data_IF_992540343017
#
_entry.id   IF_992540343017
#
_cell.length_a   1.000
_cell.length_b   1.000
_cell.length_c   1.000
_cell.angle_alpha   90.00
_cell.angle_beta   90.00
_cell.angle_gamma   90.00
#
_symmetry.space_group_name_H-M   'P 1'
#
loop_
_entity.id
_entity.type
_entity.pdbx_description
1 polymer ?
#
# COMPACT_ATOMS: atom_id res chain seq x y z
N UNK A 1 27.90 -14.02 -17.79
CA UNK A 1 27.56 -13.21 -16.26
C UNK A 1 26.44 -13.19 -16.19
N UNK A 2 25.48 -13.08 -15.35
CA UNK A 2 24.46 -12.52 -14.97
C UNK A 2 23.90 -10.80 -15.04
N UNK A 3 23.32 -10.80 -15.61
CA UNK A 3 22.79 -9.37 -16.00
C UNK A 3 22.70 -8.99 -14.61
N UNK A 4 22.39 -7.21 -14.86
CA UNK A 4 22.08 -6.60 -13.76
C UNK A 4 20.55 -5.98 -14.31
N UNK A 5 20.29 -6.25 -15.49
CA UNK A 5 19.48 -5.37 -15.70
C UNK A 5 17.78 -5.99 -15.85
N UNK A 6 16.42 -5.39 -15.22
CA UNK A 6 15.47 -5.50 -15.30
C UNK A 6 14.96 -6.28 -16.76
N UNK A 7 13.81 -6.94 -16.81
CA UNK A 7 13.19 -7.44 -18.15
C UNK A 7 11.95 -5.92 -18.07
N UNK A 8 12.35 -5.60 -19.05
CA UNK A 8 11.38 -3.99 -19.60
C UNK A 8 10.26 -5.09 -20.83
N UNK A 9 9.08 -5.64 -19.92
CA UNK A 9 7.88 -6.43 -20.78
C UNK A 9 6.54 -6.03 -20.79
N UNK A 10 6.56 -4.98 -20.17
CA UNK A 10 5.27 -4.79 -19.44
C UNK A 10 4.58 -3.58 -20.92
N UNK A 11 3.16 -3.49 -21.34
CA UNK A 11 3.03 -2.76 -21.99
C UNK A 11 2.41 -2.03 -21.28
N UNK A 12 1.75 -0.64 -22.34
CA UNK A 12 1.63 0.84 -21.91
C UNK A 12 -0.15 0.52 -20.98
N UNK A 13 -1.15 -0.50 -21.84
CA UNK A 13 -1.95 -1.19 -21.08
C UNK A 13 -2.17 -1.62 -19.43
N UNK A 14 -0.65 -2.61 -19.52
CA UNK A 14 -0.44 -3.56 -18.22
C UNK A 14 -0.19 -2.43 -16.99
N UNK A 15 0.50 -1.33 -17.54
CA UNK A 15 0.75 -0.13 -16.35
C UNK A 15 -0.49 0.22 -15.85
N UNK A 16 -1.47 0.72 -16.51
CA UNK A 16 -2.57 1.30 -16.67
C UNK A 16 -3.42 0.89 -15.38
N UNK A 17 -3.91 -0.84 -15.74
CA UNK A 17 -4.75 -1.30 -14.61
C UNK A 17 -3.90 -1.87 -13.73
N UNK A 18 -2.82 -2.22 -13.92
CA UNK A 18 -1.86 -2.81 -12.43
C UNK A 18 -2.03 -1.13 -12.17
N UNK A 19 -1.66 0.10 -12.21
CA UNK A 19 -2.14 1.40 -11.54
C UNK A 19 -3.92 1.38 -10.67
N UNK A 20 -4.65 0.95 -11.67
CA UNK A 20 -6.64 0.38 -11.19
C UNK A 20 -6.53 -0.32 -10.16
N UNK A 21 -5.68 -1.71 -10.38
CA UNK A 21 -6.00 -3.05 -9.76
C UNK A 21 -5.09 -3.19 -8.60
N UNK A 22 -3.88 -2.88 -8.33
CA UNK A 22 -2.76 -3.25 -8.06
C UNK A 22 -3.29 -2.91 -6.46
N UNK A 23 -4.26 -1.54 -6.31
CA UNK A 23 -4.46 -1.27 -4.68
C UNK A 23 -5.35 -2.18 -4.25
N UNK A 24 -6.64 -2.82 -5.09
CA UNK A 24 -7.38 -3.92 -4.40
C UNK A 24 -6.77 -4.87 -4.35
N UNK A 25 -6.53 -5.28 -2.78
CA UNK A 25 -6.32 -6.40 -2.30
C UNK A 25 -7.15 -6.52 -1.07
N UNK A 26 -6.24 -7.05 0.05
CA UNK A 26 -6.84 -7.24 1.28
C UNK A 26 -7.61 -6.14 2.22
N UNK A 27 -6.49 -5.15 1.84
CA UNK A 27 -7.09 -4.11 2.82
C UNK A 27 -8.50 -3.46 2.63
N UNK A 28 -8.73 -3.34 1.10
CA UNK A 28 -10.67 -2.98 0.87
C UNK A 28 -11.53 -4.36 1.33
N UNK A 29 -11.18 -5.68 0.37
CA UNK A 29 -11.72 -6.49 0.70
C UNK A 29 -11.89 -7.32 1.78
N UNK A 30 -11.13 -7.10 2.73
CA UNK A 30 -10.74 -7.93 4.35
C UNK A 30 -10.71 -6.99 5.52
N UNK A 31 -9.95 -6.13 5.12
CA UNK A 31 -9.53 -4.91 6.00
C UNK A 31 -10.51 -4.13 6.49
N UNK A 32 -11.33 -3.49 5.31
CA UNK A 32 -12.40 -3.22 5.50
C UNK A 32 -13.79 -3.72 7.07
N UNK A 33 -13.80 -4.69 7.45
CA UNK A 33 -14.07 -5.64 8.16
C UNK A 33 -13.38 -4.74 9.61
N UNK A 34 -12.28 -4.65 10.04
CA UNK A 34 -11.76 -4.24 10.80
C UNK A 34 -11.56 -3.21 10.96
N UNK A 35 -11.78 -2.17 10.15
CA UNK A 35 -11.94 -0.18 10.29
C UNK A 35 -13.70 -0.02 10.69
N UNK A 36 -14.13 -1.11 10.29
CA UNK A 36 -16.04 -0.77 9.85
C UNK A 36 -16.22 -0.80 11.84
N UNK A 37 -15.65 -2.70 12.56
CA UNK A 37 -15.65 -2.77 13.72
C UNK A 37 -14.96 -1.60 14.26
N UNK A 38 -13.99 -0.95 14.42
CA UNK A 38 -13.38 0.02 14.65
C UNK A 38 -13.99 1.09 15.10
N UNK A 39 -14.45 1.87 13.74
CA UNK A 39 -15.10 2.86 13.96
C UNK A 39 -17.00 3.15 13.95
N UNK A 40 -17.24 2.11 13.84
CA UNK A 40 -18.47 1.73 13.40
C UNK A 40 -19.26 2.41 12.33
N UNK A 41 -20.40 2.95 11.58
CA UNK A 41 -20.82 3.88 10.73
C UNK A 41 -19.96 4.75 10.27
N UNK A 42 -19.75 5.58 11.42
CA UNK A 42 -18.48 6.87 11.57
C UNK A 42 -16.71 6.60 10.61
N UNK A 43 -16.82 4.86 10.33
CA UNK A 43 -15.92 4.38 9.67
C UNK A 43 -16.20 5.70 7.86
N UNK A 44 -16.85 6.06 7.52
CA UNK A 44 -17.43 6.74 6.31
C UNK A 44 -16.19 7.88 6.14
N UNK A 45 -16.46 8.51 7.41
CA UNK A 45 -15.41 9.81 7.74
C UNK A 45 -13.84 9.58 7.80
N UNK A 46 -13.87 8.47 8.63
CA UNK A 46 -12.46 7.39 8.27
C UNK A 46 -11.66 7.61 6.76
N UNK A 47 -12.30 6.54 6.01
CA UNK A 47 -12.26 6.95 4.54
C UNK A 47 -11.95 7.98 3.97
N UNK A 48 -13.07 8.70 4.11
CA UNK A 48 -12.92 10.68 3.62
C UNK A 48 -12.07 11.13 3.96
N UNK A 49 -11.48 11.31 5.00
CA UNK A 49 -10.22 11.48 5.69
C UNK A 49 -9.12 11.22 5.28
N UNK A 50 -8.83 9.86 5.20
CA UNK A 50 -7.37 9.12 4.59
C UNK A 50 -7.71 9.11 3.14
N UNK A 51 -8.56 9.10 2.73
CA UNK A 51 -8.57 9.31 0.99
C UNK A 51 -8.16 10.80 0.75
N UNK A 52 -8.88 12.10 1.26
CA UNK A 52 -8.51 13.21 0.97
C UNK A 52 -6.68 13.33 1.31
N UNK A 53 -5.96 12.77 2.67
CA UNK A 53 -4.46 12.66 2.81
C UNK A 53 -3.59 12.01 1.68
N UNK A 54 -4.24 10.95 1.44
CA UNK A 54 -3.82 10.45 0.10
C UNK A 54 -3.73 11.23 -0.81
N UNK A 55 -4.33 11.46 -1.34
CA UNK A 55 -5.21 12.80 -2.76
C UNK A 55 -4.41 13.59 -2.63
N UNK A 56 -3.52 14.72 -1.52
CA UNK A 56 -2.75 15.34 -1.16
C UNK A 56 -1.54 14.91 -1.31
N UNK A 57 -0.85 13.99 -0.76
CA UNK A 57 0.22 13.06 -0.66
C UNK A 57 0.61 12.95 -2.40
N UNK A 58 -0.46 12.43 -3.10
CA UNK A 58 0.06 11.92 -4.62
C UNK A 58 0.04 12.99 -5.30
N UNK A 59 -0.67 14.61 -5.22
CA UNK A 59 -0.60 15.88 -5.59
C UNK A 59 0.71 16.17 -5.34
N UNK A 60 1.50 16.06 -4.12
CA UNK A 60 2.41 16.45 -4.02
C UNK A 60 4.18 15.63 -4.54
N UNK A 61 3.93 14.37 -4.75
CA UNK A 61 4.76 13.46 -5.93
C UNK A 61 4.23 13.69 -6.78
N UNK A 62 3.03 14.48 -7.65
CA UNK A 62 3.10 14.61 -8.72
C UNK A 62 3.73 16.14 -8.35
N UNK A 63 3.79 16.84 -8.18
CA UNK A 63 4.33 18.08 -7.86
C UNK A 63 6.17 17.89 -8.63
N UNK A 64 6.72 17.27 -7.88
CA UNK A 64 7.91 16.59 -8.09
C UNK A 64 8.02 15.73 -8.67
N UNK A 65 7.37 15.04 -9.59
CA UNK A 65 7.44 14.12 -10.77
C UNK A 65 7.53 14.91 -11.92
N UNK A 66 6.68 15.86 -11.80
CA UNK A 66 6.21 16.67 -13.14
C UNK A 66 7.43 17.64 -13.79
N UNK A 67 7.97 17.93 -12.22
CA UNK A 67 9.52 19.16 -12.57
C UNK A 67 10.49 18.11 -12.67
N UNK A 68 10.49 16.73 -12.58
CA UNK A 68 11.46 16.20 -12.67
C UNK A 68 11.07 14.77 -13.22
N UNK A 69 10.53 14.79 -14.44
CA UNK A 69 10.58 13.19 -15.03
C UNK A 69 11.35 12.34 -15.30
N UNK A 70 11.36 11.30 -15.46
CA UNK A 70 11.99 10.10 -15.78
C UNK A 70 12.94 9.05 -14.41
N UNK A 71 12.10 9.80 -13.26
CA UNK A 71 12.95 9.30 -11.93
C UNK A 71 11.88 7.79 -11.55
N UNK A 72 12.38 6.49 -11.34
CA UNK A 72 11.45 5.94 -11.40
C UNK A 72 10.98 5.21 -10.31
N UNK A 73 11.45 6.21 -8.55
CA UNK A 73 10.79 5.81 -7.68
C UNK A 73 10.75 6.96 -6.90
N UNK A 74 9.40 6.86 -5.86
CA UNK A 74 9.61 8.05 -4.60
C UNK A 74 10.44 8.65 -3.88
N UNK A 75 11.42 7.40 -3.21
CA UNK A 75 12.30 7.69 -2.70
C UNK A 75 13.72 8.15 -3.44
N UNK A 76 13.30 8.11 -4.56
CA UNK A 76 14.60 9.38 -5.05
C UNK A 76 13.76 10.57 -5.44
N UNK A 77 12.76 11.12 -5.30
CA UNK A 77 11.87 12.41 -4.97
C UNK A 77 12.09 12.93 -3.37
N UNK A 78 12.08 11.69 -2.84
CA UNK A 78 12.72 11.89 -1.51
C UNK A 78 13.85 12.89 -0.94
N UNK A 79 14.65 11.95 -1.89
CA UNK A 79 16.47 12.45 -2.11
C UNK A 79 16.52 13.73 -2.76
N UNK A 80 15.79 13.99 -3.70
CA UNK A 80 15.68 15.74 -4.40
C UNK A 80 15.46 16.48 -3.56
N UNK A 81 14.44 16.58 -2.82
CA UNK A 81 14.20 17.20 -1.45
C UNK A 81 15.38 17.99 -0.65
N UNK A 82 15.05 16.49 -0.03
CA UNK A 82 16.06 16.23 1.31
C UNK A 82 17.16 15.67 1.30
N UNK A 83 17.97 15.07 -0.04
CA UNK A 83 19.44 14.47 -0.17
C UNK A 83 19.14 13.09 0.02
N UNK A 84 20.30 12.33 -0.38
CA UNK A 84 20.39 11.00 -0.09
C UNK A 84 20.43 9.95 0.86
N UNK A 85 19.72 10.67 1.97
CA UNK A 85 19.45 9.78 3.46
C UNK A 85 17.71 10.10 3.30
N UNK A 86 17.31 10.54 2.44
CA UNK A 86 15.54 10.78 2.57
C UNK A 86 15.72 9.21 1.56
N UNK A 87 16.58 9.74 0.89
CA UNK A 87 16.07 8.38 -0.55
C UNK A 87 16.27 7.14 0.10
N UNK A 88 17.57 6.77 0.73
CA UNK A 88 17.96 5.82 1.87
C UNK A 88 16.81 4.86 2.31
N UNK A 89 16.61 6.27 3.37
CA UNK A 89 15.21 6.46 4.50
C UNK A 89 13.89 5.47 3.97
N UNK A 90 13.69 6.35 2.69
CA UNK A 90 12.18 5.97 1.94
C UNK A 90 12.63 4.44 1.60
N UNK A 91 13.27 4.33 0.57
CA UNK A 91 13.11 3.07 -0.41
C UNK A 91 13.31 1.85 0.67
N UNK A 92 14.21 1.96 2.00
CA UNK A 92 14.11 0.62 3.03
C UNK A 92 12.92 0.50 3.55
N UNK A 93 12.09 1.50 4.17
CA UNK A 93 11.00 1.81 4.59
C UNK A 93 9.62 1.06 3.88
N UNK A 94 9.74 1.66 2.07
CA UNK A 94 8.96 1.20 1.21
C UNK A 94 9.02 0.05 0.85
N UNK A 95 10.22 -1.01 1.08
CA UNK A 95 10.64 -2.39 0.53
C UNK A 95 9.85 -2.99 2.11
N UNK A 96 9.86 -2.36 3.42
CA UNK A 96 9.59 -3.19 4.28
C UNK A 96 8.07 -3.47 4.28
N UNK A 97 7.66 -2.27 4.19
CA UNK A 97 6.04 -2.05 4.12
C UNK A 97 5.82 -3.40 3.23
N UNK A 98 5.97 -3.50 2.20
CA UNK A 98 5.85 -4.58 0.89
C UNK A 98 5.80 -6.03 1.53
N UNK A 99 6.87 -6.08 2.34
CA UNK A 99 7.56 -7.07 2.81
C UNK A 99 6.04 -7.54 3.76
N UNK A 100 5.82 -6.62 4.43
CA UNK A 100 4.61 -6.50 5.56
C UNK A 100 2.95 -6.76 4.78
N UNK A 101 3.07 -5.91 3.72
CA UNK A 101 1.96 -6.58 2.66
C UNK A 101 1.70 -7.85 2.38
N UNK A 102 3.22 -8.71 1.85
CA UNK A 102 3.00 -9.87 1.51
C UNK A 102 2.67 -10.64 2.42
N UNK A 103 3.13 -10.60 4.03
CA UNK A 103 2.56 -11.22 5.31
C UNK A 103 0.59 -11.14 4.92
N UNK A 104 0.80 -9.89 5.02
CA UNK A 104 -1.40 -10.05 5.19
C UNK A 104 -2.03 -10.53 4.02
N UNK A 105 -1.56 -10.05 2.87
CA UNK A 105 -2.43 -10.99 1.60
C UNK A 105 -2.12 -12.49 1.89
N UNK A 106 -1.15 -13.26 2.38
CA UNK A 106 -0.86 -14.16 3.10
C UNK A 106 -2.08 -14.63 3.43
N UNK A 107 -2.60 -13.78 4.94
CA UNK A 107 -3.01 -14.37 5.58
C UNK A 107 -4.32 -14.34 5.55
N UNK A 108 -4.83 -13.54 5.04
CA UNK A 108 -6.14 -12.97 4.36
C UNK A 108 -6.37 -14.21 3.27
N UNK A 109 -5.84 -14.09 2.27
CA UNK A 109 -5.91 -15.31 1.31
C UNK A 109 -6.39 -16.45 1.82
N UNK A 110 -5.68 -17.45 2.73
CA UNK A 110 -5.84 -17.77 3.45
C UNK A 110 -6.83 -18.44 4.47
N UNK A 111 -7.81 -17.38 5.46
CA UNK A 111 -8.65 -16.84 5.85
C UNK A 111 -9.95 -17.22 4.57
N UNK A 112 -9.67 -16.15 4.01
CA UNK A 112 -11.09 -16.34 2.76
C UNK A 112 -10.75 -17.90 2.31
N UNK A 113 -10.06 -18.45 2.01
CA UNK A 113 -9.81 -20.23 1.46
C UNK A 113 -10.24 -20.91 2.32
N UNK A 114 -10.43 -20.75 3.47
CA UNK A 114 -10.69 -21.43 4.68
C UNK A 114 -12.39 -21.76 4.80
N UNK A 115 -12.71 -20.77 3.92
CA UNK A 115 -14.73 -21.56 4.09
C UNK A 115 -14.93 -22.71 3.08
N UNK A 116 -13.88 -22.49 2.04
CA UNK A 116 -14.13 -23.97 0.67
C UNK A 116 -13.06 -24.92 1.48
N UNK A 117 -11.84 -24.84 2.37
CA UNK A 117 -11.03 -25.99 2.22
C UNK A 117 -11.33 -26.22 4.11
N UNK A 118 -11.61 -27.37 4.45
CA UNK A 118 -11.28 -27.79 5.67
C UNK A 118 -10.01 -27.76 6.31
N UNK A 119 -9.10 -26.42 6.23
CA UNK A 119 -7.42 -26.72 6.90
C UNK A 119 -7.37 -25.76 7.53
N UNK A 120 -6.43 -25.64 8.46
CA UNK A 120 -5.90 -24.72 9.04
C UNK A 120 -5.28 -23.43 8.20
N UNK A 121 -5.57 -21.78 8.54
CA UNK A 121 -5.26 -21.04 8.29
C UNK A 121 -3.65 -21.26 8.05
N UNK A 122 -2.58 -21.20 8.54
CA UNK A 122 -1.22 -21.11 8.14
C UNK A 122 -0.98 -22.38 7.21
N UNK A 123 -1.45 -23.52 7.05
CA UNK A 123 -1.56 -24.28 6.41
C UNK A 123 -2.12 -23.88 4.63
N UNK A 124 -2.80 -23.33 4.60
CA UNK A 124 -3.68 -22.57 3.80
C UNK A 124 -2.58 -21.65 2.78
N UNK A 125 -1.78 -20.61 3.83
CA UNK A 125 -1.12 -19.61 3.79
C UNK A 125 -0.01 -20.18 3.12
N UNK A 126 1.02 -21.15 3.85
CA UNK A 126 2.17 -21.77 3.30
C UNK A 126 1.58 -22.11 1.76
N UNK A 127 1.15 -22.96 1.45
CA UNK A 127 0.43 -23.45 0.07
C UNK A 127 0.48 -22.03 -1.09
N UNK A 128 -0.25 -21.23 -0.46
CA UNK A 128 -0.70 -19.91 -1.32
C UNK A 128 0.76 -19.35 -1.59
N UNK A 129 1.94 -19.15 -0.55
CA UNK A 129 3.11 -18.15 -0.54
C UNK A 129 4.16 -18.91 -1.50
N UNK A 130 4.10 -20.31 -1.24
CA UNK A 130 4.51 -21.11 -2.28
C UNK A 130 4.65 -20.92 -3.59
N UNK A 131 2.84 -21.15 -3.73
CA UNK A 131 2.84 -21.15 -5.31
C UNK A 131 2.63 -19.64 -6.21
N UNK A 132 2.89 -18.48 -5.38
CA UNK A 132 3.00 -17.35 -5.43
C UNK A 132 4.39 -16.71 -5.80
N UNK A 133 5.31 -17.86 -5.16
CA UNK A 133 6.57 -17.49 -5.01
C UNK A 133 6.59 -18.20 -6.45
N UNK A 134 6.69 -19.64 -6.72
CA UNK A 134 6.60 -19.98 -8.32
C UNK A 134 6.08 -19.28 -9.42
N UNK A 135 5.11 -19.09 -9.35
CA UNK A 135 4.87 -18.01 -10.12
C UNK A 135 6.02 -16.83 -10.83
N UNK A 136 5.93 -15.82 -9.75
CA UNK A 136 6.94 -14.89 -10.17
C UNK A 136 8.83 -15.23 -10.36
N UNK A 137 8.90 -16.72 -9.78
CA UNK A 137 9.99 -16.83 -9.82
C UNK A 137 10.02 -17.14 -12.19
N UNK A 138 8.94 -17.73 -12.57
CA UNK A 138 8.73 -17.75 -14.04
C UNK A 138 9.03 -16.59 -14.86
N UNK A 139 7.99 -15.94 -15.07
CA UNK A 139 8.47 -14.77 -16.11
C UNK A 139 7.57 -13.18 -15.83
N UNK A 140 8.35 -11.95 -15.98
CA UNK A 140 7.70 -11.01 -16.05
C UNK A 140 6.45 -10.78 -16.68
N UNK A 141 6.62 -11.16 -18.09
CA UNK A 141 5.35 -10.83 -18.99
C UNK A 141 4.38 -11.80 -18.40
N UNK A 142 4.00 -13.06 -18.04
CA UNK A 142 3.09 -13.87 -17.55
C UNK A 142 2.54 -13.06 -16.22
N UNK A 143 3.27 -12.21 -15.29
CA UNK A 143 3.20 -11.75 -14.72
C UNK A 143 1.65 -10.53 -14.60
N UNK A 144 2.15 -9.97 -15.84
CA UNK A 144 1.74 -8.43 -16.52
C UNK A 144 0.05 -9.12 -16.89
N UNK A 145 0.10 -10.06 -17.59
CA UNK A 145 -1.06 -10.31 -18.34
C UNK A 145 -1.92 -10.87 -17.24
N UNK A 146 -1.68 -11.40 -16.11
CA UNK A 146 -2.38 -12.07 -15.20
C UNK A 146 -3.28 -10.95 -14.16
N UNK A 147 -2.15 -9.82 -14.01
CA UNK A 147 -2.77 -8.62 -13.31
C UNK A 147 -3.82 -7.98 -13.78
N UNK A 148 -3.63 -7.83 -15.24
CA UNK A 148 -4.20 -6.78 -15.98
C UNK A 148 -6.31 -7.82 -15.78
N UNK A 149 -5.89 -9.00 -16.26
CA UNK A 149 -7.34 -9.32 -16.29
C UNK A 149 -7.76 -9.61 -14.53
N UNK A 150 -6.91 -9.91 -13.56
CA UNK A 150 -7.38 -9.85 -12.43
C UNK A 150 -7.39 -8.49 -11.85
N UNK A 151 -7.24 -7.05 -12.28
CA UNK A 151 -7.59 -5.98 -11.98
C UNK A 151 -8.70 -5.16 -12.77
N UNK A 152 -9.33 -5.88 -13.75
CA UNK A 152 -10.28 -5.79 -14.39
C UNK A 152 -11.90 -6.58 -13.91
N UNK A 153 -11.25 -7.54 -13.18
CA UNK A 153 -12.25 -8.40 -12.24
C UNK A 153 -12.79 -7.67 -11.26
N UNK A 154 -11.40 -7.26 -10.61
CA UNK A 154 -11.77 -6.04 -9.72
C UNK A 154 -12.96 -5.31 -9.28
N UNK A 155 -12.69 -4.35 -10.50
CA UNK A 155 -12.73 -2.83 -10.78
C UNK A 155 -14.15 -3.54 -11.45
N UNK A 156 -14.33 -4.35 -12.20
CA UNK A 156 -15.96 -4.83 -12.39
C UNK A 156 -16.73 -5.29 -11.20
N UNK A 157 -16.20 -5.60 -10.52
CA UNK A 157 -16.68 -6.51 -9.43
C UNK A 157 -17.35 -5.28 -8.72
N UNK A 158 -16.74 -4.70 -7.97
CA UNK A 158 -16.63 -3.20 -6.99
C UNK A 158 -18.11 -2.25 -7.35
N UNK A 159 -17.75 -2.12 -9.12
CA UNK A 159 -18.76 -1.48 -9.61
C UNK A 159 -19.89 -1.69 -9.19
N UNK A 160 -20.27 -3.61 -9.77
CA UNK A 160 -21.50 -4.46 -10.02
C UNK A 160 -21.77 -4.10 -8.72
N UNK A 161 -21.17 -4.33 -7.35
CA UNK A 161 -21.25 -4.11 -6.60
C UNK A 161 -22.56 -2.83 -5.59
N UNK A 162 -22.11 -2.12 -6.45
CA UNK A 162 -22.05 -0.54 -5.69
C UNK A 162 -23.65 -0.49 -6.50
N UNK A 163 -23.44 -0.90 -7.74
CA UNK A 163 -24.92 -0.75 -8.65
C UNK A 163 -26.19 -2.09 -7.64
N UNK A 164 -25.83 -2.90 -7.95
CA UNK A 164 -26.70 -3.58 -7.28
C UNK A 164 -27.10 -3.10 -5.68
N UNK A 165 -25.76 -2.76 -4.70
CA UNK A 165 -26.18 -2.41 -3.31
C UNK A 165 -27.12 -1.02 -3.35
N UNK A 166 -26.94 -0.20 -4.30
CA UNK A 166 -27.50 1.07 -4.44
C UNK A 166 -29.20 0.62 -4.98
N UNK A 167 -29.31 -0.03 -5.99
CA UNK A 167 -30.66 -0.71 -6.48
C UNK A 167 -31.52 -1.50 -5.15
N UNK A 168 -30.73 -1.96 -4.37
CA UNK A 168 -30.99 -2.54 -3.09
C UNK A 168 -31.91 -1.59 -1.81
N UNK A 169 -31.33 -0.75 -1.73
CA UNK A 169 -31.27 0.30 -0.55
C UNK A 169 -32.24 1.15 -1.62
N UNK A 170 -32.08 1.53 -2.77
CA UNK A 170 -33.01 2.84 -3.22
C UNK A 170 -34.40 1.82 -3.91
N UNK A 171 -34.25 0.72 -4.43
CA UNK A 171 -35.76 0.39 -5.39
C UNK A 171 -36.28 -1.19 -4.79
N UNK A 172 -35.30 -1.89 -4.34
CA UNK A 172 -36.13 -3.32 -4.12
C UNK A 172 -36.30 -3.81 -2.75
N UNK A 173 -35.37 -2.91 -1.83
CA UNK A 173 -35.16 -3.11 -0.35
C UNK A 173 -35.86 -2.00 0.54
N UNK A 174 -35.40 -1.98 1.96
CA UNK A 174 -36.41 -1.35 2.72
C UNK A 174 -35.89 0.58 2.52
N UNK A 175 -35.40 0.82 1.81
CA UNK A 175 -35.39 2.26 1.43
C UNK A 175 -34.64 2.80 2.02
N UNK A 176 -34.13 4.82 1.85
CA UNK A 176 -33.27 5.38 2.25
C UNK A 176 -33.36 5.50 3.40
N UNK A 177 -34.56 5.78 4.67
CA UNK A 177 -35.09 6.08 5.67
C UNK A 177 -34.19 4.45 6.81
N UNK A 178 -34.37 3.61 5.55
CA UNK A 178 -34.00 2.24 6.74
C UNK A 178 -32.42 2.11 6.61
N UNK A 179 -31.87 2.59 5.91
CA UNK A 179 -30.24 2.55 5.97
C UNK A 179 -29.73 3.84 6.42
N UNK A 180 -30.58 4.87 6.83
CA UNK A 180 -30.20 5.64 7.92
C UNK A 180 -30.24 5.14 9.14
N UNK A 181 -31.36 4.44 9.52
CA UNK A 181 -31.74 3.73 10.73
C UNK A 181 -30.62 2.68 11.20
N UNK A 182 -30.20 2.01 10.13
CA UNK A 182 -29.42 0.90 10.31
C UNK A 182 -27.59 1.66 10.28
N UNK A 183 -27.33 2.74 9.99
CA UNK A 183 -25.96 3.36 10.30
C UNK A 183 -26.59 4.23 11.84
N UNK A 184 -27.40 4.27 12.19
CA UNK A 184 -27.42 5.21 13.58
C UNK A 184 -28.33 4.07 14.81
N UNK A 185 -28.97 2.74 14.42
CA UNK A 185 -29.17 2.00 15.50
C UNK A 185 -28.64 1.80 16.50
N UNK A 186 -27.10 1.22 16.23
CA UNK A 186 -26.24 0.57 17.17
C UNK A 186 -25.43 1.27 17.80
N UNK A 187 -25.61 2.36 18.59
CA UNK A 187 -24.99 3.22 18.96
C UNK A 187 -25.01 4.56 18.84
N UNK A 188 -25.87 4.79 17.80
CA UNK A 188 -25.81 6.10 16.87
C UNK A 188 -24.45 6.07 15.76
N UNK A 189 -24.39 6.96 15.08
CA UNK A 189 -23.16 7.14 14.05
C UNK A 189 -22.02 7.21 14.23
N UNK A 190 -21.81 7.72 15.20
CA UNK A 190 -20.19 7.82 16.11
C UNK A 190 -20.49 6.73 17.28
N UNK A 191 -20.91 5.37 17.28
CA UNK A 191 -20.81 4.43 18.05
C UNK A 191 -19.71 3.87 18.75
N UNK A 192 -18.41 4.27 18.54
CA UNK A 192 -17.24 4.06 18.96
C UNK A 192 -16.67 5.44 19.00
N UNK A 193 -17.16 6.59 19.03
CA UNK A 193 -16.60 8.21 19.10
C UNK A 193 -15.78 8.26 18.65
N UNK A 194 -15.01 9.43 18.49
CA UNK A 194 -13.70 10.16 17.87
C UNK A 194 -12.96 8.92 17.80
N UNK A 195 -12.28 8.65 19.14
CA UNK A 195 -11.09 7.70 19.03
C UNK A 195 -11.66 6.33 18.07
N UNK A 196 -12.72 5.91 17.89
CA UNK A 196 -12.65 4.69 17.22
C UNK A 196 -12.80 5.25 15.29
N UNK A 197 -13.14 6.30 15.30
CA UNK A 197 -12.68 7.14 13.97
C UNK A 197 -11.38 6.89 13.62
N UNK A 198 -10.63 7.48 14.61
CA UNK A 198 -9.21 8.10 14.01
C UNK A 198 -8.32 6.76 14.00
N UNK A 199 -8.96 5.82 14.94
CA UNK A 199 -7.91 4.91 14.92
C UNK A 199 -7.56 3.81 14.20
N UNK A 200 -8.87 4.01 13.13
CA UNK A 200 -9.53 3.07 11.71
C UNK A 200 -8.55 3.64 10.78
N UNK A 201 -8.25 4.68 10.79
CA UNK A 201 -7.28 5.62 9.64
C UNK A 201 -6.17 4.99 9.56
N UNK A 202 -5.35 4.10 10.30
CA UNK A 202 -4.11 3.16 9.94
C UNK A 202 -4.60 2.07 8.34
N UNK A 203 -5.71 1.18 9.78
CA UNK A 203 -5.97 0.62 8.51
C UNK A 203 -7.01 0.95 6.90
N UNK A 204 -7.58 1.82 7.11
CA UNK A 204 -8.07 2.22 5.96
C UNK A 204 -6.70 3.29 4.81
N UNK A 205 -5.65 4.10 5.60
CA UNK A 205 -4.80 4.21 5.01
C UNK A 205 -4.28 2.91 3.93
N UNK A 206 -4.13 1.86 4.71
CA UNK A 206 -3.59 0.13 4.07
C UNK A 206 -4.17 0.12 2.94
N UNK A 207 -5.60 0.30 2.78
CA UNK A 207 -6.24 -0.27 2.00
C UNK A 207 -5.86 0.70 0.88
N UNK A 208 -5.25 1.71 0.86
CA UNK A 208 -5.41 2.61 -0.39
C UNK A 208 -4.06 2.80 -0.85
N UNK A 209 -3.42 2.12 -0.30
CA UNK A 209 -1.77 1.90 -0.93
C UNK A 209 -1.73 1.58 -2.33
N UNK A 210 -0.59 1.83 -2.93
CA UNK A 210 -0.10 1.49 -4.40
C UNK A 210 -0.71 2.98 -5.36
N UNK A 211 -1.48 3.67 -5.24
CA UNK A 211 -1.76 4.66 -5.36
C UNK A 211 -0.86 5.50 -6.15
N UNK A 212 0.34 5.94 -5.51
CA UNK A 212 1.80 5.94 -5.71
C UNK A 212 2.38 5.99 -7.44
N UNK A 213 2.13 4.77 -7.10
CA UNK A 213 2.53 3.92 -8.82
C UNK A 213 2.00 4.29 -9.56
N UNK A 214 1.03 4.69 -9.76
CA UNK A 214 0.14 5.26 -10.92
C UNK A 214 0.46 6.79 -11.11
N UNK A 215 1.10 7.21 -9.86
CA UNK A 215 1.48 8.78 -10.38
C UNK A 215 2.57 8.55 -11.11
N UNK A 216 3.79 7.89 -10.51
CA UNK A 216 5.50 7.82 -11.26
C UNK A 216 5.18 7.33 -12.47
N UNK A 217 4.49 6.54 -12.67
CA UNK A 217 4.21 5.81 -14.24
C UNK A 217 3.81 6.61 -15.29
N UNK A 218 2.67 7.86 -14.66
CA UNK A 218 2.20 8.64 -15.36
C UNK A 218 3.62 10.34 -15.43
N UNK A 219 4.29 10.03 -15.35
CA UNK A 219 5.77 10.76 -15.02
C UNK A 219 6.41 10.73 -16.04
N UNK A 220 6.49 9.38 -16.51
CA UNK A 220 7.36 8.30 -17.56
C UNK A 220 7.10 8.54 -18.85
N UNK A 221 5.73 9.21 -18.87
CA UNK A 221 4.48 9.72 -20.06
C UNK A 221 5.21 10.53 -20.91
N UNK A 222 4.77 10.72 -22.55
CA UNK A 222 5.31 11.74 -23.36
C UNK A 222 4.60 13.41 -22.77
N UNK A 223 3.25 13.47 -22.06
CA UNK A 223 3.25 14.23 -21.66
C UNK A 223 3.15 14.65 -20.00
N UNK A 224 3.91 14.52 -18.91
CA UNK A 224 3.68 14.40 -17.94
C UNK A 224 3.58 15.17 -16.73
N UNK A 225 2.94 16.48 -17.06
CA UNK A 225 1.75 17.75 -16.78
C UNK A 225 0.58 16.84 -16.68
N UNK A 226 0.32 16.87 -17.77
CA UNK A 226 -1.29 15.98 -17.80
C UNK A 226 -1.54 15.29 -17.04
N UNK A 227 -0.67 13.46 -17.37
CA UNK A 227 -1.11 12.46 -17.38
C UNK A 227 -0.98 12.11 -15.74
N UNK A 228 -0.20 13.02 -14.91
CA UNK A 228 0.18 13.04 -13.38
C UNK A 228 -1.21 13.87 -13.50
N UNK A 229 -1.58 14.88 -13.37
CA UNK A 229 -2.79 15.19 -12.89
C UNK A 229 -4.22 14.62 -13.51
N UNK A 230 -4.12 13.73 -14.14
CA UNK A 230 -5.13 13.04 -14.97
C UNK A 230 -5.13 11.50 -14.16
N UNK A 231 -3.89 11.10 -13.72
CA UNK A 231 -3.87 9.72 -12.52
C UNK A 231 -4.29 10.53 -11.30
N UNK A 232 -3.86 11.89 -10.85
CA UNK A 232 -4.01 11.96 -9.44
C UNK A 232 -5.97 12.53 -9.35
N UNK A 233 -6.63 12.78 -10.12
CA UNK A 233 -7.84 13.00 -10.78
C UNK A 233 -8.72 11.67 -10.28
N UNK A 234 -8.09 10.76 -11.47
CA UNK A 234 -8.46 8.99 -11.55
C UNK A 234 -8.36 8.35 -9.59
N UNK A 235 -7.18 8.80 -9.03
CA UNK A 235 -7.13 8.12 -7.54
C UNK A 235 -8.25 8.75 -6.82
N UNK A 236 -8.61 10.07 -6.79
CA UNK A 236 -9.69 10.71 -5.84
C UNK A 236 -11.07 10.19 -6.54
N UNK A 237 -11.11 9.48 -7.58
CA UNK A 237 -12.63 9.67 -8.07
C UNK A 237 -12.75 7.90 -7.72
N UNK A 238 -11.83 7.43 -7.77
CA UNK A 238 -11.62 5.79 -7.83
C UNK A 238 -11.64 5.96 -5.86
N UNK A 239 -11.19 6.28 -5.36
CA UNK A 239 -10.96 6.82 -3.72
C UNK A 239 -12.65 6.47 -3.25
N UNK A 240 -13.03 8.04 -4.44
CA UNK A 240 -14.57 8.16 -3.49
C UNK A 240 -15.78 7.49 -4.39
N UNK A 241 -15.63 6.54 -5.17
CA UNK A 241 -16.80 5.89 -5.92
C UNK A 241 -16.10 4.52 -4.96
N UNK A 242 -15.09 3.47 -5.35
CA UNK A 242 -15.24 2.29 -4.71
C UNK A 242 -14.78 2.02 -3.34
N UNK A 243 -14.19 3.10 -2.85
CA UNK A 243 -14.19 2.98 -1.08
C UNK A 243 -15.30 3.39 -0.31
N UNK A 244 -15.32 4.79 -0.65
CA UNK A 244 -17.00 5.90 0.49
C UNK A 244 -17.66 5.03 -0.35
N UNK A 245 -17.94 4.95 -1.34
CA UNK A 245 -19.92 4.13 -1.84
C UNK A 245 -19.56 3.14 -1.53
N UNK A 246 -18.82 2.22 -1.36
CA UNK A 246 -19.15 0.45 -1.31
C UNK A 246 -19.23 0.34 0.30
N UNK A 247 -18.55 0.87 1.17
CA UNK A 247 -18.42 0.94 2.29
C UNK A 247 -20.04 1.64 2.75
N UNK A 248 -20.23 3.13 2.12
CA UNK A 248 -21.96 3.22 3.02
C UNK A 248 -22.56 2.00 2.32
N UNK A 249 -22.57 1.41 1.55
CA UNK A 249 -23.59 0.54 1.15
C UNK A 249 -23.86 -1.18 2.08
N UNK A 250 -22.26 -0.74 2.53
CA UNK A 250 -22.03 -2.24 3.67
C UNK A 250 -22.89 -1.80 4.69
N UNK A 251 -22.30 -0.75 5.48
CA UNK A 251 -22.91 0.08 6.49
C UNK A 251 -24.06 0.07 6.86
N UNK A 252 -24.46 0.36 5.47
CA UNK A 252 -26.32 0.44 5.49
C UNK A 252 -27.02 -0.40 5.18
N UNK A 253 -26.37 -1.60 4.78
CA UNK A 253 -27.04 -2.96 5.05
C UNK A 253 -26.73 -3.76 6.05
N UNK A 254 -26.18 -3.62 6.56
CA UNK A 254 -25.24 -4.30 8.11
C UNK A 254 -25.13 -3.76 9.15
N UNK A 255 -25.53 -4.35 10.28
CA UNK A 255 -24.88 -3.36 11.40
C UNK A 255 -23.42 -3.81 11.50
N UNK A 256 -22.65 -2.66 12.39
CA UNK A 256 -20.95 -2.61 12.58
C UNK A 256 -20.30 -3.77 13.62
N UNK A 257 -21.67 -3.95 14.45
CA UNK A 257 -20.86 -4.47 15.90
C UNK A 257 -21.15 -5.91 14.94
N UNK A 258 -21.92 -6.46 13.99
CA UNK A 258 -21.60 -7.98 13.54
C UNK A 258 -20.33 -7.83 12.38
N UNK A 259 -19.60 -7.02 12.53
CA UNK A 259 -18.02 -7.24 11.83
C UNK A 259 -17.62 -7.92 12.17
N UNK A 260 -16.86 -9.38 11.51
CA UNK A 260 -15.74 -9.59 12.57
C UNK A 260 -14.41 -9.56 11.49
N UNK A 261 -13.67 -8.84 12.19
CA UNK A 261 -12.17 -8.46 11.23
C UNK A 261 -11.35 -9.96 10.92
N UNK A 262 -10.99 -9.83 9.47
CA UNK A 262 -11.20 -11.29 8.78
C UNK A 262 -11.72 -11.48 7.68
N UNK A 263 -13.10 -11.41 8.06
CA UNK A 263 -13.99 -11.69 7.05
C UNK A 263 -14.03 -10.41 5.96
N UNK A 264 -14.57 -10.88 4.98
CA UNK A 264 -15.10 -10.20 4.09
C UNK A 264 -16.75 -9.63 3.43
N UNK A 265 -16.50 -8.05 4.43
CA UNK A 265 -18.61 -7.84 3.97
C UNK A 265 -18.85 -7.43 2.93
N UNK A 266 -18.14 -7.60 1.90
CA UNK A 266 -18.65 -7.53 0.92
C UNK A 266 -19.19 -9.10 0.13
N UNK A 267 -18.86 -9.91 0.51
CA UNK A 267 -19.37 -11.06 0.44
C UNK A 267 -20.76 -11.36 1.66
N UNK A 268 -20.49 -11.03 2.50
CA UNK A 268 -21.65 -10.72 3.63
C UNK A 268 -22.67 -9.43 3.20
N UNK A 269 -22.58 -8.67 2.75
CA UNK A 269 -23.65 -7.70 2.84
C UNK A 269 -24.20 -8.46 1.35
N UNK A 270 -23.95 -8.86 0.29
CA UNK A 270 -24.54 -9.78 -0.74
C UNK A 270 -25.33 -10.99 -0.33
N UNK A 271 -24.84 -11.53 0.56
CA UNK A 271 -25.74 -12.76 1.40
C UNK A 271 -27.28 -12.00 2.06
N UNK A 272 -26.74 -10.92 2.92
CA UNK A 272 -28.53 -10.51 3.56
C UNK A 272 -29.03 -9.28 2.19
N UNK A 273 -28.45 -9.44 0.94
CA UNK A 273 -29.07 -9.29 -0.20
C UNK A 273 -30.25 -9.92 -0.45
N UNK A 274 -29.41 -11.21 -0.41
CA UNK A 274 -29.79 -12.60 -1.16
C UNK A 274 -30.16 -12.47 -2.55
N UNK A 275 -29.52 -12.61 -3.53
CA UNK A 275 -28.97 -12.23 -4.56
C UNK A 275 -28.77 -13.34 -4.88
N UNK A 276 -29.02 -14.97 -5.46
CA UNK A 276 -28.62 -16.48 -5.62
C UNK A 276 -27.13 -16.22 -6.06
N UNK A 277 -26.38 -16.79 -5.60
CA UNK A 277 -25.16 -17.04 -6.05
C UNK A 277 -23.65 -15.55 -5.77
N UNK A 278 -24.61 -14.34 -5.75
CA UNK A 278 -23.60 -13.41 -5.83
C UNK A 278 -22.98 -13.27 -4.63
N UNK A 279 -22.93 -13.63 -3.83
CA UNK A 279 -22.10 -13.85 -2.47
C UNK A 279 -20.65 -15.06 -2.73
N UNK A 280 -21.36 -16.11 -3.33
CA UNK A 280 -20.05 -17.11 -3.66
C UNK A 280 -19.22 -16.62 -4.95
N UNK A 281 -19.82 -15.86 -5.91
CA UNK A 281 -18.93 -14.94 -6.95
C UNK A 281 -17.94 -14.31 -6.04
N UNK A 282 -18.65 -13.51 -5.29
CA UNK A 282 -17.81 -11.92 -4.82
C UNK A 282 -17.04 -12.79 -4.04
N UNK A 283 -17.16 -13.46 -2.97
CA UNK A 283 -16.07 -14.48 -2.31
C UNK A 283 -15.06 -14.86 -3.50
N UNK A 284 -14.95 -15.70 -4.19
CA UNK A 284 -14.22 -16.19 -5.32
C UNK A 284 -13.61 -14.70 -5.62
N UNK A 285 -13.82 -13.52 -6.21
CA UNK A 285 -13.21 -12.19 -6.46
C UNK A 285 -12.54 -11.51 -5.65
N UNK A 286 -12.96 -11.63 -4.21
CA UNK A 286 -12.04 -11.21 -2.89
C UNK A 286 -10.73 -12.34 -3.17
N UNK A 287 -11.03 -13.65 -2.97
CA UNK A 287 -9.70 -14.13 -3.26
C UNK A 287 -8.64 -13.84 -4.22
N UNK A 288 -9.48 -13.92 -5.63
CA UNK A 288 -8.43 -13.56 -6.66
C UNK A 288 -7.96 -12.02 -6.36
N UNK A 289 -8.66 -11.28 -6.01
CA UNK A 289 -8.15 -9.71 -5.43
C UNK A 289 -6.97 -9.96 -4.45
N UNK A 290 -7.40 -10.55 -3.55
CA UNK A 290 -6.03 -11.14 -2.62
C UNK A 290 -4.64 -11.59 -2.99
N UNK A 291 -4.86 -12.57 -3.60
CA UNK A 291 -3.72 -13.71 -4.69
C UNK A 291 -2.98 -12.31 -5.47
N UNK A 292 -4.09 -11.48 -5.94
CA UNK A 292 -2.90 -10.67 -7.22
C UNK A 292 -2.39 -9.61 -6.60
N UNK A 293 -2.92 -9.34 -5.34
CA UNK A 293 -1.62 -8.58 -4.33
C UNK A 293 -0.91 -9.09 -3.65
N UNK A 294 -0.95 -10.13 -3.57
CA UNK A 294 0.10 -10.82 -2.65
C UNK A 294 0.97 -11.45 -3.55
N UNK A 295 1.00 -11.54 -5.20
CA UNK A 295 1.58 -11.90 -6.59
C UNK A 295 2.21 -10.39 -6.82
N UNK A 296 1.89 -9.60 -6.40
CA UNK A 296 2.11 -8.06 -6.60
C UNK A 296 3.21 -7.60 -5.61
N UNK A 297 3.07 -7.87 -4.76
CA UNK A 297 3.86 -7.65 -4.02
C UNK A 297 5.12 -8.36 -3.63
N UNK A 298 5.19 -9.58 -4.26
CA UNK A 298 6.39 -10.71 -4.16
C UNK A 298 7.08 -9.51 -5.04
N UNK A 299 6.51 -8.95 -6.32
CA UNK A 299 7.44 -8.65 -7.52
C UNK A 299 7.70 -7.15 -6.99
N UNK A 300 6.97 -6.57 -6.85
CA UNK A 300 7.23 -4.82 -5.87
C UNK A 300 8.81 -5.43 -4.82
N UNK A 301 8.62 -6.11 -4.00
CA UNK A 301 10.05 -6.20 -3.14
C UNK A 301 10.96 -6.70 -3.38
N UNK A 302 11.26 -7.63 -4.26
CA UNK A 302 12.05 -8.12 -4.90
C UNK A 302 12.84 -7.12 -5.99
N UNK A 303 12.12 -6.22 -6.98
CA UNK A 303 12.42 -5.27 -7.40
C UNK A 303 13.18 -3.95 -6.73
N UNK A 304 12.37 -3.52 -5.68
CA UNK A 304 12.97 -2.57 -4.65
C UNK A 304 13.94 -3.19 -4.30
N UNK A 305 14.71 -4.40 -3.80
CA UNK A 305 15.80 -4.75 -3.46
C UNK A 305 16.69 -4.82 -4.22
N UNK A 306 16.44 -5.17 -5.10
CA UNK A 306 17.14 -4.95 -6.60
C UNK A 306 17.69 -3.87 -7.10
N UNK A 307 16.81 -2.47 -7.02
CA UNK A 307 17.31 -1.18 -7.08
C UNK A 307 18.13 -0.64 -5.87
N UNK A 308 17.69 -0.78 -4.69
CA UNK A 308 18.51 -0.42 -3.67
C UNK A 308 19.85 -1.07 -4.04
N UNK A 309 20.31 -2.54 -4.11
CA UNK A 309 21.34 -3.04 -3.89
C UNK A 309 22.17 -2.33 -5.71
N UNK A 310 21.51 -2.03 -6.41
CA UNK A 310 22.08 -1.43 -7.56
C UNK A 310 22.53 -0.25 -7.44
N UNK A 311 22.35 0.92 -6.59
CA UNK A 311 22.61 2.04 -5.91
C UNK A 311 23.84 1.99 -4.82
N UNK A 312 23.91 0.68 -4.04
CA UNK A 312 24.70 0.39 -3.67
C UNK A 312 23.95 0.69 -1.61
N UNK A 313 22.88 0.69 -1.58
CA UNK A 313 22.25 0.78 -0.49
C UNK A 313 21.61 -0.51 0.33
N UNK A 314 21.70 -1.65 -0.52
CA UNK A 314 21.59 -3.19 -0.30
C UNK A 314 22.94 -3.84 -0.52
N UNK A 315 22.98 -5.06 -0.30
CA UNK A 315 24.20 -6.01 -0.19
C UNK A 315 24.07 -6.52 -1.73
N UNK A 316 25.38 -6.13 -2.80
CA UNK A 316 25.50 -6.55 -3.81
C UNK A 316 24.81 -7.57 -4.35
N UNK A 317 24.72 -8.98 -3.61
CA UNK A 317 24.11 -10.25 -4.06
C UNK A 317 22.71 -9.96 -4.19
N UNK A 318 22.01 -9.44 -4.00
CA UNK A 318 20.30 -8.47 -4.52
C UNK A 318 20.67 -7.97 -5.43
N UNK A 319 21.42 -7.18 -6.79
CA UNK A 319 21.48 -6.98 -7.69
C UNK A 319 21.96 -7.84 -8.55
N UNK A 320 22.06 -8.83 -8.32
CA UNK A 320 21.60 -10.59 -9.25
C UNK A 320 20.54 -10.73 -9.92
N UNK A 321 20.79 -10.77 -11.53
CA UNK A 321 19.45 -11.28 -11.66
C UNK A 321 19.72 -12.56 -12.73
N UNK A 322 18.74 -13.88 -12.99
CA UNK A 322 18.59 -15.02 -13.40
C UNK A 322 18.83 -14.51 -15.03
N UNK A 323 18.96 -15.55 -16.17
CA UNK A 323 18.86 -15.59 -17.66
C UNK A 323 17.71 -15.01 -18.14
N UNK A 324 16.74 -14.78 -17.21
CA UNK A 324 15.37 -14.57 -17.55
C UNK A 324 15.29 -12.81 -17.06
N UNK A 325 16.32 -12.29 -16.38
CA UNK A 325 16.12 -11.41 -15.67
C UNK A 325 15.30 -10.64 -14.58
N UNK A 326 14.87 -12.05 -13.90
CA UNK A 326 14.39 -11.67 -12.65
C UNK A 326 15.42 -12.12 -11.35
N UNK A 327 14.75 -11.50 -10.48
CA UNK A 327 16.00 -11.07 -9.24
C UNK A 327 15.52 -12.39 -8.47
N UNK A 328 15.61 -13.77 -8.59
CA UNK A 328 15.37 -14.50 -7.75
C UNK A 328 15.75 -14.17 -6.12
N UNK A 329 16.57 -13.86 -6.03
CA UNK A 329 17.21 -13.79 -4.15
C UNK A 329 16.46 -12.86 -3.85
N UNK A 330 15.91 -11.95 -4.49
CA UNK A 330 14.91 -10.67 -3.82
C UNK A 330 13.51 -11.29 -3.43
N UNK A 331 13.23 -11.91 -4.62
CA UNK A 331 11.80 -13.06 -4.33
C UNK A 331 11.41 -13.63 -3.17
N UNK A 332 12.61 -14.35 -3.31
CA UNK A 332 13.16 -15.80 -2.03
C UNK A 332 13.14 -15.14 -0.93
N UNK A 333 13.75 -13.84 -0.20
CA UNK A 333 13.75 -13.05 0.61
C UNK A 333 12.20 -12.42 1.00
N UNK A 334 11.43 -11.60 -0.37
CA UNK A 334 10.55 -11.29 -0.08
C UNK A 334 9.51 -12.54 0.64
N UNK A 335 9.51 -13.73 0.02
CA UNK A 335 8.66 -14.91 0.69
C UNK A 335 8.87 -15.27 2.17
N UNK A 336 10.10 -15.36 2.82
CA UNK A 336 10.38 -15.48 4.21
C UNK A 336 9.06 -14.44 4.92
N UNK A 337 8.57 -13.18 4.73
CA UNK A 337 7.64 -12.96 5.19
C UNK A 337 6.24 -13.20 5.58
N UNK A 338 6.23 -13.74 4.24
CA UNK A 338 4.42 -14.88 4.32
C UNK A 338 4.42 -15.74 4.70
N UNK A 339 5.76 -16.81 4.45
CA UNK A 339 5.82 -18.06 5.41
C UNK A 339 6.34 -17.73 6.95
N UNK A 340 6.84 -16.76 7.09
CA UNK A 340 7.01 -16.39 9.06
C UNK A 340 5.08 -16.01 8.87
N UNK A 341 4.23 -15.03 8.59
CA UNK A 341 3.31 -14.26 8.68
C UNK A 341 1.98 -15.91 8.48
N UNK A 342 1.94 -16.75 7.74
CA UNK A 342 1.87 -18.33 7.74
C UNK A 342 1.55 -19.06 9.14
N UNK A 343 3.22 -18.96 9.48
CA UNK A 343 3.39 -19.85 10.54
C UNK A 343 3.06 -18.97 11.83
N UNK A 344 2.91 -17.67 12.49
CA UNK A 344 2.76 -17.01 13.21
C UNK A 344 1.15 -16.65 13.37
N UNK A 345 0.67 -17.04 12.24
CA UNK A 345 -1.16 -17.55 12.24
C UNK A 345 -2.05 -18.48 12.95
N UNK A 346 -0.60 -20.00 13.36
CA UNK A 346 -1.47 -20.63 14.19
C UNK A 346 -1.29 -20.47 15.62
N UNK A 347 -1.09 -18.99 16.52
CA UNK A 347 -1.28 -18.67 17.25
C UNK A 347 -2.87 -17.64 17.42
N UNK A 348 -3.13 -17.03 16.33
CA UNK A 348 -4.19 -16.45 16.21
C UNK A 348 -4.00 -15.39 14.96
N UNK A 349 -4.99 -15.98 13.60
CA UNK A 349 -5.42 -15.97 12.22
C UNK A 349 -5.48 -13.97 12.62
N UNK A 350 -6.34 -14.10 12.69
CA UNK A 350 -7.17 -12.62 13.06
C UNK A 350 -6.40 -11.62 13.99
N UNK A 351 -5.69 -11.82 15.13
CA UNK A 351 -4.26 -11.12 15.57
C UNK A 351 -3.08 -10.40 14.99
N UNK A 352 -2.80 -11.78 13.79
CA UNK A 352 -1.71 -11.77 13.08
C UNK A 352 -1.73 -10.71 11.85
N UNK A 353 -3.08 -11.03 11.40
CA UNK A 353 -3.54 -9.99 10.42
C UNK A 353 -4.27 -8.35 10.35
N UNK A 354 -4.43 -8.32 11.93
CA UNK A 354 -4.52 -6.56 12.67
C UNK A 354 -3.35 -6.06 12.90
N UNK A 355 -2.42 -7.01 13.50
CA UNK A 355 -1.14 -6.73 14.09
C UNK A 355 -0.28 -6.43 12.39
N UNK A 356 -0.42 -6.82 11.36
CA UNK A 356 0.70 -6.20 10.18
C UNK A 356 -0.34 -5.15 9.60
N UNK A 357 -1.54 -5.45 9.51
CA UNK A 357 -1.96 -4.27 8.72
C UNK A 357 -1.93 -3.12 9.39
N UNK A 358 -1.99 -2.83 10.79
CA UNK A 358 -1.60 -1.54 11.72
C UNK A 358 -0.06 -0.98 11.42
N UNK A 359 0.70 -2.35 11.42
CA UNK A 359 2.13 -1.93 11.27
C UNK A 359 2.51 -1.28 10.32
N UNK A 360 1.51 -1.56 8.93
CA UNK A 360 1.77 -1.16 7.84
C UNK A 360 1.65 0.02 7.38
N UNK A 361 0.33 0.08 8.00
CA UNK A 361 -0.53 1.73 7.87
C UNK A 361 0.57 2.74 9.01
N UNK A 362 0.92 2.25 10.04
CA UNK A 362 1.94 2.55 10.59
C UNK A 362 3.28 3.82 9.61
N UNK A 363 3.68 2.29 9.19
CA UNK A 363 5.45 2.82 8.42
C UNK A 363 4.55 3.22 7.40
N UNK A 364 3.60 3.60 6.52
CA UNK A 364 3.63 4.22 5.54
C UNK A 364 3.49 5.71 5.45
N UNK A 365 2.89 6.06 6.95
CA UNK A 365 2.54 7.47 7.61
C UNK A 365 4.19 8.16 7.54
N UNK A 366 5.33 7.30 7.94
CA UNK A 366 5.72 8.03 8.41
C UNK A 366 6.92 8.32 6.70
N UNK A 367 6.52 7.13 5.65
CA UNK A 367 6.77 7.46 4.39
C UNK A 367 6.05 9.04 3.72
N UNK A 368 5.14 9.51 3.95
CA UNK A 368 4.36 10.15 3.75
C UNK A 368 4.71 11.47 4.58
N UNK A 369 5.14 11.37 5.40
CA UNK A 369 5.64 12.45 6.56
C UNK A 369 7.28 12.65 5.76
N UNK A 370 7.98 11.84 5.19
CA UNK A 370 9.08 11.93 4.37
C UNK A 370 9.16 13.19 2.79
N UNK A 371 8.21 12.09 2.11
CA UNK A 371 7.04 12.65 1.21
C UNK A 371 6.83 14.07 1.31
N UNK A 372 6.41 14.52 2.30
CA UNK A 372 5.89 15.67 2.09
C UNK A 372 6.86 16.82 2.82
N UNK A 373 7.61 16.42 3.68
CA UNK A 373 8.60 17.45 3.69
C UNK A 373 9.52 17.87 2.79
N UNK A 374 9.79 16.73 1.61
CA UNK A 374 10.56 16.65 0.08
C UNK A 374 10.05 17.49 -0.57
N UNK A 375 8.52 17.36 -0.56
CA UNK A 375 7.84 18.42 -1.17
C UNK A 375 7.96 19.87 -0.79
N UNK A 376 7.96 19.94 0.48
CA UNK A 376 8.31 21.64 0.77
C UNK A 376 9.41 22.08 0.17
N UNK A 377 10.74 21.50 0.83
CA UNK A 377 12.01 21.79 0.74
C UNK A 377 12.60 21.58 -1.20
N UNK A 378 11.60 21.05 -1.88
CA UNK A 378 12.15 20.80 -3.30
C UNK A 378 11.65 21.65 -3.96
N UNK A 379 9.68 22.14 -3.74
CA UNK A 379 9.58 23.69 -4.07
C UNK A 379 10.43 24.62 -4.05
N UNK A 380 10.84 25.20 -2.37
CA UNK A 380 12.07 26.14 -2.02
C UNK A 380 12.71 26.19 -3.09
N UNK A 381 13.62 24.99 -3.36
CA UNK A 381 14.62 24.98 -4.12
C UNK A 381 14.74 25.40 -5.82
N UNK A 382 13.61 24.72 -5.96
CA UNK A 382 12.81 25.49 -7.32
C UNK A 382 12.50 26.80 -7.92
N UNK A 383 11.92 27.25 -7.00
CA UNK A 383 11.50 28.48 -6.75
C UNK A 383 12.39 29.57 -6.42
N UNK A 384 13.62 29.32 -6.00
CA UNK A 384 14.81 30.15 -5.58
C UNK A 384 15.70 30.28 -7.21
N UNK A 385 15.58 28.58 -7.39
CA UNK A 385 16.20 28.96 -9.07
C UNK A 385 15.82 29.42 -10.34
N UNK A 386 14.46 30.35 -9.68
CA UNK A 386 13.31 30.68 -10.99
C UNK A 386 12.57 29.99 -11.86
N UNK A 387 12.52 28.68 -11.85
CA UNK A 387 12.10 27.49 -12.51
C UNK A 387 10.70 27.70 -11.97
N UNK A 388 9.58 27.52 -13.06
CA UNK A 388 8.49 27.21 -13.40
C UNK A 388 7.70 25.71 -13.41
N UNK A 389 7.60 25.90 -12.22
CA UNK A 389 6.70 24.27 -11.96
C UNK A 389 4.91 24.66 -12.84
N UNK A 390 4.81 23.37 -13.78
CA UNK A 390 3.74 23.65 -14.42
C UNK A 390 2.23 22.21 -13.45
N UNK A 391 3.02 21.75 -12.78
CA UNK A 391 1.72 21.21 -11.57
C UNK A 391 1.91 22.10 -10.19
N UNK A 392 1.80 22.39 -9.43
CA UNK A 392 1.51 23.09 -7.94
C UNK A 392 0.71 22.41 -7.21
N UNK A 393 0.88 21.87 -5.85
CA UNK A 393 0.42 22.07 -4.78
C UNK A 393 -0.64 23.43 -4.25
N UNK A 394 -1.63 23.04 -4.19
CA UNK A 394 -2.61 24.68 -3.89
C UNK A 394 -2.50 24.73 -2.74
N UNK A 395 -2.51 26.34 -1.84
CA UNK A 395 -2.33 26.81 -0.94
C UNK A 395 -1.02 26.27 -0.31
N UNK A 396 0.00 26.11 -0.92
CA UNK A 396 1.53 25.93 -0.77
C UNK A 396 1.80 27.46 -0.04
N UNK A 397 3.00 27.33 1.72
CA UNK A 397 2.68 26.40 2.03
C UNK A 397 2.05 25.29 3.77
N UNK A 398 0.93 25.79 3.51
CA UNK A 398 -0.31 25.89 4.39
C UNK A 398 -0.96 24.39 4.27
N UNK A 399 -1.34 24.29 3.14
CA UNK A 399 -1.44 22.99 2.74
C UNK A 399 -0.61 22.00 3.14
N UNK A 400 0.65 22.15 2.52
CA UNK A 400 1.64 21.00 2.99
C UNK A 400 1.79 20.93 4.19
N UNK A 401 2.04 21.97 5.05
CA UNK A 401 1.64 21.71 6.65
C UNK A 401 0.61 21.48 6.91
N UNK A 402 -0.45 21.71 6.81
CA UNK A 402 -1.73 20.91 7.25
C UNK A 402 -1.34 19.54 7.19
N UNK A 403 -1.12 18.88 5.91
CA UNK A 403 -1.04 17.24 5.45
C UNK A 403 0.20 16.95 6.29
N UNK A 404 1.11 17.50 6.94
CA UNK A 404 2.19 17.17 7.81
C UNK A 404 1.49 16.79 9.54
N UNK A 405 0.58 18.05 9.24
CA UNK A 405 -0.23 17.80 10.87
C UNK A 405 -1.00 16.89 10.93
N UNK A 406 -1.99 17.30 9.90
CA UNK A 406 -2.88 15.26 9.58
C UNK A 406 -1.73 14.32 9.88
N UNK A 407 -0.95 13.96 9.24
CA UNK A 407 0.14 12.68 9.48
C UNK A 407 0.38 12.46 10.74
N UNK A 408 0.86 13.94 11.67
CA UNK A 408 1.30 13.67 12.83
C UNK A 408 0.43 13.56 14.10
N UNK A 409 -0.77 13.83 13.64
CA UNK A 409 -2.01 13.35 13.91
C UNK A 409 -2.33 12.43 14.47
N UNK A 410 -2.47 11.94 13.47
CA UNK A 410 -2.81 10.10 13.35
C UNK A 410 -1.51 9.52 13.88
N UNK A 411 -0.52 9.52 13.68
CA UNK A 411 1.06 8.97 14.33
C UNK A 411 0.87 9.33 16.26
N UNK A 412 0.61 10.17 16.71
CA UNK A 412 0.11 11.11 18.06
C UNK A 412 -1.05 9.94 18.31
N UNK A 413 -2.30 10.08 17.83
CA UNK A 413 -3.08 9.20 18.26
C UNK A 413 -2.45 7.49 18.37
N UNK A 414 -2.29 7.28 17.54
CA UNK A 414 -1.33 5.59 17.28
C UNK A 414 -0.47 5.25 18.51
N UNK A 415 -0.07 6.74 19.37
CA UNK A 415 1.27 6.63 20.61
C UNK A 415 -0.12 5.89 21.62
N UNK A 416 -0.65 6.84 22.09
CA UNK A 416 -1.72 7.03 23.51
C UNK A 416 -2.82 6.25 23.17
N UNK A 417 -3.38 5.23 22.05
CA UNK A 417 -4.58 4.57 22.28
C UNK A 417 -3.79 2.80 22.66
N UNK A 418 -4.23 2.40 23.52
CA UNK A 418 -3.93 0.90 23.56
C UNK A 418 -4.02 0.49 22.54
N UNK A 419 -2.76 -0.76 22.30
CA UNK A 419 -2.73 -1.88 21.42
C UNK A 419 -2.93 -1.34 19.91
N UNK A 420 -2.66 0.31 19.86
CA UNK A 420 -2.25 0.85 18.81
C UNK A 420 -0.62 1.44 18.63
N UNK A 421 -0.01 1.12 20.13
CA UNK A 421 1.07 2.15 20.51
C UNK A 421 2.23 1.18 20.27
N UNK A 422 1.90 -0.37 20.43
CA UNK A 422 2.72 -2.03 20.09
C UNK A 422 3.21 -1.42 18.65
N UNK A 423 2.31 -1.37 17.61
CA UNK A 423 2.52 -1.56 16.39
C UNK A 423 3.21 -0.10 15.67
N UNK A 424 2.82 0.70 16.50
CA UNK A 424 3.72 2.25 16.52
C UNK A 424 4.95 2.08 16.74
N UNK A 425 5.42 1.63 17.63
CA UNK A 425 7.18 1.57 18.57
C UNK A 425 7.28 0.53 17.53
N UNK A 426 6.99 -0.70 17.55
CA UNK A 426 7.56 -1.51 16.17
C UNK A 426 7.33 -0.99 14.47
N UNK A 427 6.93 -0.10 14.19
CA UNK A 427 7.11 1.12 13.07
C UNK A 427 8.15 1.59 13.23
N UNK A 428 8.19 2.48 14.28
CA UNK A 428 9.19 3.18 14.55
C UNK A 428 10.65 2.68 14.91
N UNK A 429 10.58 1.67 15.74
CA UNK A 429 11.94 0.50 15.60
C UNK A 429 12.67 0.14 13.97
N UNK A 430 11.48 -0.37 13.37
CA UNK A 430 11.76 0.02 12.12
C UNK A 430 12.45 0.88 11.24
N UNK A 431 12.30 2.19 11.79
CA UNK A 431 12.51 3.24 11.13
C UNK A 431 14.18 3.63 11.95
N UNK A 432 14.19 3.60 12.82
CA UNK A 432 15.56 3.57 14.00
C UNK A 432 16.41 2.51 13.51
N UNK A 433 16.13 1.46 13.23
CA UNK A 433 17.20 0.26 12.15
C UNK A 433 17.81 0.77 11.13
N UNK A 434 16.47 1.58 9.88
CA UNK A 434 17.32 2.03 8.68
C UNK A 434 17.78 3.19 9.28
N UNK A 435 17.67 3.84 10.21
CA UNK A 435 18.46 5.34 10.37
C UNK A 435 20.00 4.84 10.70
N UNK A 436 20.02 3.61 11.62
CA UNK A 436 21.66 3.00 12.02
C UNK A 436 21.88 2.50 10.67
N UNK A 437 21.41 1.73 9.82
CA UNK A 437 22.12 1.34 8.91
C UNK A 437 22.79 2.40 8.15
N UNK A 438 21.59 3.21 7.97
CA UNK A 438 22.22 4.85 7.12
C UNK A 438 23.72 4.86 7.30
N UNK A 439 23.99 5.31 8.97
CA UNK A 439 24.74 5.97 9.92
C UNK A 439 25.97 4.91 9.94
N UNK A 440 25.26 3.54 10.03
CA UNK A 440 26.63 2.49 9.69
C UNK A 440 27.15 2.65 8.44
N UNK A 441 26.91 2.83 6.84
CA UNK A 441 27.14 3.24 5.95
C UNK A 441 27.78 3.93 5.16
N UNK A 442 27.40 5.07 5.94
CA UNK A 442 28.47 6.58 5.57
C UNK A 442 29.82 6.31 6.74
N UNK A 443 29.69 5.82 8.05
CA UNK A 443 31.18 5.15 8.52
C UNK A 443 31.63 4.59 7.74
N UNK A 444 31.65 3.31 7.31
CA UNK A 444 32.13 2.48 6.61
C UNK A 444 32.55 3.08 5.02
N UNK A 445 31.69 4.11 4.24
CA UNK A 445 32.09 4.73 2.95
C UNK A 445 33.36 5.41 3.15
N UNK A 446 33.27 6.20 4.87
CA UNK A 446 34.23 7.52 4.88
C UNK A 446 35.63 6.82 5.09
N UNK A 447 35.45 5.26 5.85
CA UNK A 447 36.57 4.41 5.98
C UNK A 447 37.13 4.03 5.10
N UNK A 448 36.59 3.46 3.65
CA UNK A 448 37.17 3.45 2.69
C UNK A 448 37.88 4.12 1.77
N UNK A 449 37.54 5.64 2.11
CA UNK A 449 37.98 6.55 1.09
C UNK A 449 39.55 7.27 1.85
N UNK A 450 39.35 7.02 3.34
CA UNK A 450 40.55 7.36 3.99
C UNK A 450 41.62 6.26 4.13
N UNK A 451 40.83 4.92 3.83
CA UNK A 451 41.99 4.18 3.62
C UNK A 451 42.98 3.90 1.99
N UNK A 452 42.12 4.43 1.26
CA UNK A 452 42.32 4.60 -0.71
C UNK A 452 42.85 5.98 -0.38
N UNK A 453 42.63 6.64 0.40
CA UNK A 453 43.59 8.08 0.06
C UNK A 453 45.05 8.06 0.96
N UNK A 454 45.15 6.87 2.40
CA UNK A 454 46.37 6.44 3.19
C UNK A 454 47.17 5.01 2.26
N UNK A 455 46.52 4.54 1.77
CA UNK A 455 47.32 3.71 0.17
C UNK A 455 47.81 4.46 -1.11
N UNK A 456 47.18 5.71 -1.50
CA UNK A 456 47.91 6.37 -2.38
C UNK A 456 49.06 7.28 -1.56
N UNK A 457 49.07 7.97 -0.12
CA UNK A 457 50.61 8.33 0.12
C UNK A 457 51.58 7.34 0.63
N UNK A 458 50.90 6.17 0.19
CA UNK A 458 52.04 4.82 1.02
C UNK A 458 52.23 3.89 -0.24
N UNK A 459 52.59 4.30 -1.01
CA UNK A 459 52.90 3.10 -2.16
C UNK A 459 54.26 2.35 -1.87
N UNK A 460 53.49 0.90 -1.68
CA UNK A 460 54.12 -0.05 -1.46
C UNK A 460 55.22 -0.27 -2.40
N UNK A 461 56.03 -0.30 -1.92
CA UNK A 461 57.80 -0.19 -2.08
C UNK A 461 58.32 -1.72 -2.16
N UNK A 462 58.39 -2.17 -4.01
CA UNK A 462 58.40 -3.14 -4.51
C UNK A 462 60.20 -3.91 -4.11
#
# INVERSE_FOLDING_TARGET
>A
MPSTELAHSLQARHVTLISFGGIIGAGLFVGSSAAIHMAGSSVLISYALSGLLVFLIMRMLGEMAVAHPGIGTFAEYAGLGLGPWAAFLTGWLYWYFWVIVVGVETIAGATLLQHWFAAPVWSIGLVLIVAMTATNLLSVRTYGEFEFWFALLKVAAIAAFIVVGAGFLLVFGPGPASAVHQMTAHGGFFANGWSGLLTAIPVVIFSMMGSEVATIAAAETRDPARNVTRAARTVSLRILVFYVASIAIIVSVEPWDSMVPGDSPFTRTLQIIGIPGAARLMSVIAVTAVLSCLNSGLYITSRMLHELARRGDAPAVFAATSARRVPRLGILFGTVAGLLAALASIVSPNGVFLFLINTSGAIILFIYMIVALAQIRFRQNLEASGERLQLRMWLFPWLSYGVIGGVAAVLVLMAITPGLSVQLALSALSVAVAVVALWLRRAFSRRRVLKAEAASYFPAQK
#
